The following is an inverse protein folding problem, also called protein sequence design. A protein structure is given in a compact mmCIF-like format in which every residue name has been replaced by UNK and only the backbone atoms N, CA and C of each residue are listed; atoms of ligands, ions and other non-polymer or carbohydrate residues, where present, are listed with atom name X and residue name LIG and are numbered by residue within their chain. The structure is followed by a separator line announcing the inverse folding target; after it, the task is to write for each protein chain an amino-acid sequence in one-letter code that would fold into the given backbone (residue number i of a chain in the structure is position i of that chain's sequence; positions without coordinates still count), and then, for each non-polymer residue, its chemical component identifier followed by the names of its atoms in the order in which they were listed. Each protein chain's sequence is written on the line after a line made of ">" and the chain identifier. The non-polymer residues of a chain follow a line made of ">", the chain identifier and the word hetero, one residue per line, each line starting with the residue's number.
data_IF_732341456601
#
_entry.id   IF_732341456601
#
_cell.length_a   1.000
_cell.length_b   1.000
_cell.length_c   1.000
_cell.angle_alpha   90.00
_cell.angle_beta   90.00
_cell.angle_gamma   90.00
#
_symmetry.space_group_name_H-M   'P 1'
#
loop_
_entity.id
_entity.type
_entity.pdbx_description
1 polymer ?
#
# COMPACT_ATOMS: atom_id res chain seq x y z
N UNK A 1 18.99 22.62 9.32
CA UNK A 1 19.01 21.09 9.27
C UNK A 1 18.75 20.45 10.40
N UNK A 2 18.11 19.48 11.51
CA UNK A 2 18.43 18.99 12.53
C UNK A 2 18.08 17.94 12.46
N UNK A 3 19.14 17.17 12.15
CA UNK A 3 19.16 15.86 12.09
C UNK A 3 18.76 14.82 13.35
N UNK A 4 17.97 14.21 13.94
CA UNK A 4 17.72 13.37 14.80
C UNK A 4 17.70 12.20 14.59
N UNK A 5 18.72 11.12 14.61
CA UNK A 5 18.94 9.74 14.69
C UNK A 5 17.56 9.31 16.11
N UNK A 6 17.02 8.87 15.66
CA UNK A 6 15.18 8.18 16.47
C UNK A 6 15.50 6.86 16.12
N UNK A 7 15.31 6.37 17.16
CA UNK A 7 14.44 4.63 17.00
C UNK A 7 13.56 4.87 16.50
N UNK A 8 12.35 3.57 15.98
CA UNK A 8 11.00 3.68 15.71
C UNK A 8 10.40 3.96 16.89
N UNK A 9 10.44 3.53 18.00
CA UNK A 9 9.82 3.84 19.39
C UNK A 9 9.95 4.94 19.50
N UNK A 10 11.25 6.06 19.29
CA UNK A 10 11.24 7.36 20.04
C UNK A 10 10.72 7.98 19.21
N UNK A 11 10.38 7.82 17.44
CA UNK A 11 9.54 8.36 16.57
C UNK A 11 8.22 8.81 17.04
N UNK A 12 7.70 7.11 17.47
CA UNK A 12 6.24 7.28 17.50
C UNK A 12 5.93 7.91 19.04
N UNK A 13 6.83 7.67 19.48
CA UNK A 13 6.81 8.69 20.84
C UNK A 13 6.38 10.39 20.59
N UNK A 14 7.47 10.74 20.03
CA UNK A 14 7.44 12.46 19.72
C UNK A 14 6.49 12.46 18.67
N UNK A 15 5.90 11.30 17.69
CA UNK A 15 4.52 11.70 16.99
C UNK A 15 3.45 11.64 18.12
N UNK A 16 3.24 11.12 18.68
CA UNK A 16 1.85 11.39 20.07
C UNK A 16 2.02 12.28 20.56
N UNK A 17 3.11 12.61 21.11
CA UNK A 17 3.49 13.89 21.59
C UNK A 17 3.20 15.20 20.80
N UNK A 18 3.43 15.33 19.43
CA UNK A 18 3.12 16.57 18.45
C UNK A 18 1.78 16.58 17.73
N UNK A 19 1.03 15.24 17.99
CA UNK A 19 -0.65 15.40 17.83
C UNK A 19 -1.25 16.56 18.15
N UNK A 20 -1.94 17.26 17.71
CA UNK A 20 -2.63 18.25 18.63
C UNK A 20 -2.28 19.40 18.85
N UNK A 21 -0.96 19.78 18.93
CA UNK A 21 -0.66 21.03 19.24
C UNK A 21 -0.44 22.15 18.02
N UNK A 22 -0.77 23.13 18.17
CA UNK A 22 -1.10 23.83 17.10
C UNK A 22 0.23 24.65 17.10
N UNK A 23 1.42 24.07 15.89
CA UNK A 23 2.90 23.85 15.23
C UNK A 23 2.77 25.61 14.90
N UNK A 24 2.53 26.03 15.46
CA UNK A 24 2.56 27.64 15.23
C UNK A 24 4.11 28.28 14.92
N UNK A 25 5.33 27.16 15.06
CA UNK A 25 6.80 27.53 14.65
C UNK A 25 6.69 26.05 13.47
N UNK A 26 7.58 27.03 12.14
CA UNK A 26 7.71 26.40 10.64
C UNK A 26 9.03 25.39 11.18
N UNK A 27 9.85 25.23 12.58
CA UNK A 27 10.89 24.54 12.64
C UNK A 27 10.14 23.33 13.12
N UNK A 28 9.20 23.47 13.87
CA UNK A 28 8.51 22.48 14.66
C UNK A 28 7.57 21.20 13.53
N UNK A 29 6.48 22.29 12.35
CA UNK A 29 6.20 21.53 11.40
C UNK A 29 7.80 20.58 10.68
N UNK A 30 8.64 21.10 10.42
CA UNK A 30 9.50 20.63 9.69
C UNK A 30 9.75 19.26 10.67
N UNK A 31 9.86 19.22 11.89
CA UNK A 31 10.52 17.67 12.86
C UNK A 31 9.00 17.02 12.82
N UNK A 32 7.99 17.45 12.93
CA UNK A 32 6.69 16.74 12.77
C UNK A 32 6.52 15.88 11.00
N UNK A 33 6.72 16.53 9.91
CA UNK A 33 6.84 16.29 8.53
C UNK A 33 7.97 15.46 8.40
N UNK A 34 9.52 15.19 9.29
CA UNK A 34 9.90 14.13 9.29
C UNK A 34 9.80 12.76 9.80
N UNK A 35 9.34 12.87 11.12
CA UNK A 35 9.04 12.44 11.94
C UNK A 35 7.77 11.41 11.02
N UNK A 36 6.59 11.76 10.58
CA UNK A 36 5.45 11.41 9.80
C UNK A 36 6.22 10.69 8.44
N UNK A 37 7.57 11.31 7.65
CA UNK A 37 8.35 10.52 6.65
C UNK A 37 9.11 9.15 6.97
N UNK A 38 9.57 9.24 8.12
CA UNK A 38 10.47 8.15 8.84
C UNK A 38 9.77 7.06 9.60
N UNK A 39 8.11 7.16 9.97
CA UNK A 39 7.27 6.44 10.65
C UNK A 39 6.75 5.90 9.43
N UNK A 40 6.14 6.80 8.26
CA UNK A 40 5.39 6.22 7.18
C UNK A 40 6.44 5.17 5.95
N UNK A 41 7.71 5.25 7.03
CA UNK A 41 8.41 4.16 5.88
C UNK A 41 8.45 2.84 6.63
N UNK A 42 9.11 3.13 8.47
CA UNK A 42 8.76 2.20 8.93
C UNK A 42 7.58 1.61 9.27
N UNK A 43 6.42 1.61 9.43
CA UNK A 43 5.00 0.99 9.20
C UNK A 43 4.62 0.41 8.01
N UNK A 44 5.39 0.75 6.63
CA UNK A 44 5.41 0.87 5.43
C UNK A 44 4.93 -1.16 5.20
N UNK A 45 3.38 -1.08 4.50
CA UNK A 45 3.47 -2.85 4.88
C UNK A 45 3.88 -3.06 3.46
N UNK A 46 4.77 -5.02 3.72
CA UNK A 46 5.21 -5.74 2.52
C UNK A 46 3.98 -4.91 1.50
N UNK A 47 5.23 -5.48 0.07
CA UNK A 47 3.80 -5.45 -1.31
C UNK A 47 3.77 -6.56 -1.41
N UNK A 48 2.55 -7.06 -1.31
CA UNK A 48 1.97 -8.23 -2.49
C UNK A 48 1.02 -8.18 -3.73
N UNK A 49 1.75 -9.23 -4.50
CA UNK A 49 1.25 -8.46 -6.07
C UNK A 49 -0.41 -9.00 -5.88
N UNK A 50 -1.49 -8.61 -6.59
CA UNK A 50 -2.88 -8.94 -6.60
C UNK A 50 -3.01 -10.80 -7.24
N UNK A 51 -2.12 -10.73 -7.86
CA UNK A 51 -2.10 -12.63 -9.02
C UNK A 51 -2.10 -13.50 -7.51
N UNK A 52 -0.96 -12.53 -6.67
CA UNK A 52 -0.93 -13.84 -5.81
C UNK A 52 -2.11 -14.13 -4.66
N UNK A 53 -2.46 -12.29 -4.27
CA UNK A 53 -3.52 -12.50 -3.51
C UNK A 53 -5.06 -13.02 -3.99
N UNK A 54 -5.10 -13.42 -5.12
CA UNK A 54 -6.39 -13.71 -5.24
C UNK A 54 -5.97 -15.87 -5.47
N UNK A 55 -4.84 -16.04 -5.68
CA UNK A 55 -4.30 -17.18 -5.73
C UNK A 55 -4.91 -17.93 -4.28
N UNK A 56 -4.16 -17.45 -3.10
CA UNK A 56 -4.00 -17.78 -1.62
C UNK A 56 -5.40 -17.22 -1.59
N UNK A 57 -6.29 -16.38 -1.46
CA UNK A 57 -7.84 -16.31 -1.38
C UNK A 57 -8.03 -17.68 -2.51
N UNK A 58 -8.04 -18.15 -3.65
CA UNK A 58 -9.06 -19.55 -3.98
C UNK A 58 -8.22 -20.64 -2.94
N UNK A 59 -7.07 -20.46 -3.49
CA UNK A 59 -6.75 -21.85 -2.88
C UNK A 59 -7.20 -22.39 -1.07
N UNK A 60 -7.57 -21.30 -0.61
CA UNK A 60 -7.93 -21.20 0.78
C UNK A 60 -9.68 -21.92 0.87
N UNK A 61 -10.61 -20.90 -0.32
CA UNK A 61 -11.90 -21.33 -0.57
C UNK A 61 -11.55 -22.83 -1.15
N UNK A 62 -10.94 -23.54 -2.05
CA UNK A 62 -10.96 -24.90 -2.76
C UNK A 62 -10.32 -25.94 -1.25
N UNK A 63 -9.90 -25.08 -0.74
CA UNK A 63 -9.73 -26.60 0.45
C UNK A 63 -10.56 -26.76 1.55
N UNK A 64 -11.48 -25.68 1.41
CA UNK A 64 -12.71 -25.78 2.60
C UNK A 64 -14.01 -26.04 1.90
N UNK A 65 -14.31 -26.09 0.63
CA UNK A 65 -15.44 -26.53 0.22
C UNK A 65 -16.60 -27.62 0.28
N UNK A 66 -15.53 -28.78 0.37
CA UNK A 66 -15.73 -30.00 1.19
C UNK A 66 -16.04 -29.70 2.44
N UNK A 67 -15.70 -28.91 3.20
CA UNK A 67 -16.45 -28.52 4.57
C UNK A 67 -17.54 -27.67 4.92
N UNK A 68 -17.55 -27.34 3.94
CA UNK A 68 -18.87 -25.95 4.04
C UNK A 68 -18.66 -24.71 4.54
N UNK A 69 -17.55 -24.54 4.52
CA UNK A 69 -16.79 -23.31 5.32
C UNK A 69 -15.97 -22.71 4.37
N UNK A 70 -16.08 -23.33 3.04
CA UNK A 70 -15.31 -22.50 1.48
C UNK A 70 -15.21 -20.43 1.86
N UNK A 71 -16.53 -20.06 2.30
CA UNK A 71 -17.00 -18.99 1.78
C UNK A 71 -16.28 -18.09 3.14
N UNK A 72 -16.41 -18.63 4.36
CA UNK A 72 -16.36 -18.02 5.50
C UNK A 72 -14.63 -17.81 6.16
N UNK A 73 -13.65 -19.00 5.34
CA UNK A 73 -12.51 -19.02 5.55
C UNK A 73 -11.67 -18.36 4.44
N UNK A 74 -12.68 -18.12 2.78
CA UNK A 74 -12.36 -17.17 1.96
C UNK A 74 -11.86 -16.16 2.75
N UNK A 75 -12.63 -15.30 3.29
CA UNK A 75 -12.90 -13.60 3.95
C UNK A 75 -12.26 -13.78 5.03
N UNK A 76 -11.79 -14.76 5.72
CA UNK A 76 -10.98 -14.57 6.70
C UNK A 76 -9.15 -14.13 6.56
N UNK A 77 -9.04 -15.27 5.18
CA UNK A 77 -8.02 -14.99 4.63
C UNK A 77 -7.82 -13.73 3.88
N UNK A 78 -8.72 -13.25 3.24
CA UNK A 78 -8.91 -11.97 2.35
C UNK A 78 -8.36 -11.13 3.83
N UNK A 79 -9.21 -10.82 4.78
CA UNK A 79 -9.10 -9.79 5.83
C UNK A 79 -7.27 -9.99 6.52
N UNK A 80 -6.96 -11.37 6.57
CA UNK A 80 -5.60 -11.35 7.04
C UNK A 80 -4.72 -10.89 5.99
N UNK A 81 -4.80 -11.04 4.71
CA UNK A 81 -4.01 -10.13 3.56
C UNK A 81 -3.68 -9.22 3.60
N UNK A 82 -4.87 -8.63 3.50
CA UNK A 82 -5.22 -6.72 3.94
C UNK A 82 -4.93 -6.37 5.02
N UNK A 83 -4.38 -7.15 6.39
CA UNK A 83 -3.94 -6.44 7.31
C UNK A 83 -2.85 -6.12 6.65
N UNK A 84 -2.00 -7.56 6.40
CA UNK A 84 -0.60 -7.53 6.54
C UNK A 84 0.25 -6.77 5.50
N UNK A 85 -0.65 -6.68 4.09
CA UNK A 85 0.20 -6.50 2.82
C UNK A 85 -0.45 -5.12 2.36
N UNK A 86 0.27 -4.58 1.68
CA UNK A 86 -0.04 -3.53 0.49
C UNK A 86 -0.39 -4.67 -0.72
N UNK A 87 -1.50 -4.32 -1.33
CA UNK A 87 -2.35 -5.43 -2.64
C UNK A 87 -1.80 -4.39 -3.48
N UNK A 88 -0.59 -4.20 -4.72
CA UNK A 88 -0.39 -3.41 -6.02
C UNK A 88 -0.80 -4.60 -6.88
N UNK A 89 -1.57 -3.97 -7.82
CA UNK A 89 -1.90 -4.22 -9.02
C UNK A 89 -0.50 -4.42 -10.04
N UNK A 90 -0.41 -5.53 -11.28
CA UNK A 90 0.58 -5.93 -11.67
C UNK A 90 0.84 -4.90 -12.77
N UNK A 91 1.78 -4.12 -12.56
CA UNK A 91 2.28 -3.37 -14.30
C UNK A 91 2.35 -4.24 -15.31
N UNK A 92 1.70 -4.40 -15.86
CA UNK A 92 1.92 -4.76 -17.02
C UNK A 92 3.04 -3.82 -17.96
N UNK A 93 3.98 -4.24 -18.09
CA UNK A 93 5.13 -3.84 -18.93
C UNK A 93 5.17 -3.85 -20.72
N UNK A 94 4.07 -4.71 -20.73
CA UNK A 94 3.80 -5.03 -22.04
C UNK A 94 2.53 -4.45 -23.05
N UNK A 95 2.78 -2.80 -23.34
CA UNK A 95 1.92 -2.61 -24.19
C UNK A 95 3.14 -2.48 -24.88
N UNK A 96 3.17 -3.57 -26.07
CA UNK A 96 4.18 -3.76 -27.19
C UNK A 96 3.53 -3.00 -27.99
N UNK A 97 4.61 -1.66 -28.15
CA UNK A 97 4.43 -1.14 -29.27
C UNK A 97 4.96 -1.61 -30.61
N UNK A 98 4.18 -2.16 -30.85
CA UNK A 98 3.58 -2.70 -32.72
C UNK A 98 2.61 -2.07 -33.53
N UNK A 99 2.42 -1.30 -34.01
CA UNK A 99 1.88 -0.62 -35.41
C UNK A 99 2.24 0.41 -35.42
N UNK A 100 2.94 1.47 -36.39
CA UNK A 100 3.34 0.93 -38.03
C UNK A 100 2.26 1.97 -38.49
N UNK A 101 2.81 3.05 -39.27
CA UNK A 101 2.11 4.03 -40.67
C UNK A 101 0.58 3.60 -40.81
N UNK A 102 -0.48 4.43 -40.78
CA UNK A 102 -1.38 4.86 -41.69
C UNK A 102 -2.44 5.51 -41.54
N UNK A 103 -3.01 6.74 -42.03
CA UNK A 103 -4.51 6.80 -41.88
C UNK A 103 -4.57 7.84 -41.54
N UNK A 104 -4.18 9.51 -42.17
CA UNK A 104 -5.60 10.78 -42.02
C UNK A 104 -6.61 10.21 -42.12
N UNK A 105 -7.68 10.38 -41.18
CA UNK A 105 -8.87 11.43 -41.61
C UNK A 105 -9.27 12.47 -40.61
N UNK A 106 -9.13 13.45 -40.94
CA UNK A 106 -10.19 13.85 -40.19
C UNK A 106 -11.94 13.79 -40.47
N UNK A 107 -12.49 13.87 -39.39
CA UNK A 107 -13.54 14.83 -39.55
C UNK A 107 -14.33 15.04 -38.32
N UNK A 108 -15.22 16.47 -37.87
CA UNK A 108 -15.93 16.93 -36.87
C UNK A 108 -17.15 16.49 -37.24
N UNK A 109 -17.74 15.70 -35.84
CA UNK A 109 -19.24 16.65 -35.88
C UNK A 109 -19.58 16.88 -34.37
#
# INVERSE_FOLDING_TARGET
>A
MITLDLTKEEAFMLRDLTIGTDLGYEWLQEIADSLEEKLGEAIKKPQMKRSEFNRQISDTKTRWENKGLATSMMLAKEAELKFYYDIVEENDENTGTTDGLGGRTCEKF
#
